data_IF_249594389205
#
_entry.id   IF_249594389205
#
_cell.length_a   1.000
_cell.length_b   1.000
_cell.length_c   1.000
_cell.angle_alpha   90.00
_cell.angle_beta   90.00
_cell.angle_gamma   90.00
#
_symmetry.space_group_name_H-M   'P 1'
#
loop_
_entity.id
_entity.type
_entity.pdbx_description
1 polymer ?
#
# COMPACT_ATOMS: atom_id res chain seq x y z
N UNK A 1 -10.25 3.98 -11.71
CA UNK A 1 -8.56 5.10 -12.05
C UNK A 1 -8.55 5.05 -13.45
N UNK A 2 -8.99 4.24 -14.17
CA UNK A 2 -8.64 4.35 -15.90
C UNK A 2 -8.81 6.00 -16.11
N UNK A 3 -8.29 6.29 -17.44
CA UNK A 3 -7.15 5.90 -17.93
C UNK A 3 -5.75 6.17 -17.21
N UNK A 4 -5.21 6.40 -16.38
CA UNK A 4 -4.21 6.68 -15.28
C UNK A 4 -3.66 5.55 -14.93
N UNK A 5 -4.19 4.30 -15.41
CA UNK A 5 -3.40 2.66 -14.75
C UNK A 5 -3.81 2.13 -16.03
N UNK A 6 -3.56 2.53 -17.06
CA UNK A 6 -3.74 1.71 -18.23
C UNK A 6 -2.00 0.62 -18.90
N UNK A 7 -1.00 2.11 -18.59
CA UNK A 7 -0.01 1.30 -19.18
C UNK A 7 1.17 2.00 -17.80
N UNK A 8 0.61 2.02 -16.67
CA UNK A 8 1.30 2.05 -15.08
C UNK A 8 0.87 1.47 -14.15
N UNK A 9 1.49 1.16 -12.93
CA UNK A 9 1.22 0.15 -11.55
C UNK A 9 0.73 1.81 -10.65
N UNK A 10 -0.35 1.62 -10.38
CA UNK A 10 -1.35 2.88 -9.58
C UNK A 10 0.01 3.45 -8.43
N UNK A 11 0.65 2.80 -7.93
CA UNK A 11 1.95 3.53 -6.95
C UNK A 11 2.49 4.05 -7.40
N UNK A 12 2.37 4.27 -8.68
CA UNK A 12 3.50 5.14 -9.69
C UNK A 12 2.45 6.17 -10.37
N UNK A 13 0.91 6.31 -9.77
CA UNK A 13 0.66 7.49 -10.28
C UNK A 13 0.70 8.61 -9.29
N UNK A 14 0.99 10.17 -10.19
CA UNK A 14 1.52 11.29 -9.43
C UNK A 14 0.53 11.83 -9.11
N UNK A 15 0.34 12.56 -7.71
CA UNK A 15 -0.33 13.33 -7.23
C UNK A 15 0.17 14.79 -6.26
N UNK A 16 0.20 15.91 -7.07
CA UNK A 16 0.87 16.94 -6.85
C UNK A 16 2.66 16.95 -6.55
N UNK A 17 2.81 16.15 -8.01
CA UNK A 17 4.13 16.37 -8.20
C UNK A 17 5.02 15.11 -7.98
N UNK A 18 4.58 14.15 -7.24
CA UNK A 18 5.21 13.27 -6.70
C UNK A 18 4.16 11.60 -7.23
N UNK A 19 4.60 10.92 -7.21
CA UNK A 19 4.19 9.12 -7.28
C UNK A 19 3.62 8.73 -5.78
N UNK A 20 2.68 8.25 -5.65
CA UNK A 20 1.93 7.92 -4.10
C UNK A 20 3.31 6.74 -3.81
N UNK A 21 4.02 6.18 -4.35
CA UNK A 21 5.56 5.12 -4.03
C UNK A 21 6.40 6.19 -3.32
N UNK A 22 6.51 7.26 -4.20
CA UNK A 22 7.71 7.97 -3.70
C UNK A 22 7.23 8.37 -2.36
N UNK A 23 5.59 9.67 -2.05
CA UNK A 23 5.62 9.47 -1.40
C UNK A 23 5.09 9.03 0.13
N UNK A 24 5.26 7.54 -0.11
CA UNK A 24 5.04 6.86 0.88
C UNK A 24 6.21 6.62 1.51
N UNK A 25 7.82 6.33 0.60
CA UNK A 25 9.30 5.93 0.82
C UNK A 25 9.24 6.94 1.71
N UNK A 26 9.04 8.44 1.46
CA UNK A 26 9.65 9.45 2.02
C UNK A 26 9.11 9.74 3.57
N UNK A 27 7.89 9.12 3.47
CA UNK A 27 7.08 9.14 5.45
C UNK A 27 8.29 7.83 5.70
N UNK A 28 8.26 6.91 5.15
CA UNK A 28 9.03 5.82 6.23
C UNK A 28 10.73 6.01 6.36
N UNK A 29 11.00 6.49 5.17
CA UNK A 29 12.65 7.17 5.41
C UNK A 29 12.71 8.22 6.46
N UNK A 30 12.06 8.72 6.48
CA UNK A 30 11.77 10.18 7.85
C UNK A 30 11.61 9.70 9.26
N UNK A 31 11.42 8.12 9.38
CA UNK A 31 10.72 7.31 10.67
C UNK A 31 11.90 6.37 10.19
N UNK A 32 13.16 6.56 9.84
CA UNK A 32 14.23 5.77 9.88
C UNK A 32 14.02 4.31 9.09
N UNK A 33 12.78 3.94 8.82
CA UNK A 33 12.65 2.83 7.43
C UNK A 33 13.21 2.66 6.46
N UNK A 34 14.16 2.30 6.25
CA UNK A 34 14.80 2.43 5.06
C UNK A 34 14.62 1.34 4.14
N UNK A 35 14.52 0.12 4.77
CA UNK A 35 14.64 -1.47 4.07
C UNK A 35 13.04 -1.11 3.18
N UNK A 36 13.15 -0.98 2.23
CA UNK A 36 11.61 -1.11 1.55
C UNK A 36 11.66 -1.99 0.12
N UNK A 37 11.10 -2.61 0.49
CA UNK A 37 10.28 -3.71 -0.86
C UNK A 37 9.03 -3.62 -1.45
N UNK A 38 9.10 -3.47 -2.88
CA UNK A 38 7.19 -3.47 -3.23
C UNK A 38 7.30 -4.94 -4.19
N UNK A 39 5.92 -4.90 -3.89
CA UNK A 39 5.71 -6.56 -4.19
C UNK A 39 4.32 -6.08 -5.47
N UNK A 40 4.23 -6.73 -6.52
CA UNK A 40 3.63 -6.08 -7.95
C UNK A 40 3.80 -7.07 -8.82
N UNK A 41 3.12 -6.63 -10.08
CA UNK A 41 2.90 -7.86 -11.26
C UNK A 41 2.90 -7.10 -12.22
N UNK A 42 1.95 -6.18 -12.57
CA UNK A 42 1.68 -5.07 -13.73
C UNK A 42 2.59 -4.17 -13.53
N UNK A 43 3.25 -4.24 -14.46
CA UNK A 43 4.37 -3.28 -15.07
C UNK A 43 5.16 -2.94 -14.46
N UNK A 44 5.82 -4.05 -13.58
CA UNK A 44 6.36 -4.09 -11.90
C UNK A 44 7.83 -3.46 -12.73
N UNK A 45 8.37 -3.56 -13.90
CA UNK A 45 9.57 -3.26 -14.10
C UNK A 45 9.80 -1.47 -14.17
N UNK A 46 8.60 -1.05 -14.56
CA UNK A 46 8.55 0.19 -13.77
C UNK A 46 8.63 0.97 -12.67
N UNK A 47 8.65 0.16 -11.79
CA UNK A 47 8.96 -0.25 -10.00
C UNK A 47 10.36 0.12 -10.14
N UNK A 48 10.83 -1.07 -10.93
CA UNK A 48 12.22 -1.44 -10.90
C UNK A 48 12.90 0.01 -11.03
N UNK A 49 12.44 0.39 -12.42
CA UNK A 49 13.09 1.83 -13.17
C UNK A 49 12.91 3.32 -12.00
N UNK A 50 12.04 2.80 -11.07
CA UNK A 50 12.08 4.07 -10.34
C UNK A 50 12.90 3.67 -8.59
N UNK A 51 13.59 2.74 -8.73
CA UNK A 51 14.61 2.62 -7.97
C UNK A 51 14.35 1.63 -6.91
N UNK A 52 13.26 1.45 -6.73
CA UNK A 52 12.76 -0.01 -5.60
C UNK A 52 13.13 -1.21 -6.00
N UNK A 53 13.36 -1.69 -5.10
CA UNK A 53 13.84 -3.53 -4.72
C UNK A 53 12.33 -3.67 -5.27
N UNK A 54 11.95 -5.20 -5.58
CA UNK A 54 10.70 -4.99 -5.66
C UNK A 54 10.78 -6.97 -6.51
N UNK A 55 9.58 -7.31 -6.09
CA UNK A 55 9.19 -8.65 -5.96
C UNK A 55 7.66 -8.72 -7.02
N UNK A 56 8.08 -9.84 -8.16
CA UNK A 56 6.77 -9.87 -9.19
C UNK A 56 5.98 -11.11 -9.07
N UNK A 57 4.79 -11.34 -8.86
CA UNK A 57 3.53 -12.46 -9.39
C UNK A 57 3.44 -12.19 -10.47
N UNK A 58 3.73 -12.92 -11.63
CA UNK A 58 3.42 -13.17 -12.91
C UNK A 58 2.00 -13.78 -12.98
N UNK A 59 1.37 -14.24 -11.70
CA UNK A 59 -0.10 -14.85 -11.89
C UNK A 59 -1.14 -13.39 -11.71
N UNK A 60 -0.76 -12.20 -11.31
CA UNK A 60 -1.44 -11.06 -10.98
C UNK A 60 -2.77 -10.71 -11.13
N UNK A 61 -3.00 -11.01 -12.54
CA UNK A 61 -4.59 -11.19 -13.43
C UNK A 61 -5.49 -12.47 -12.70
N UNK A 62 -4.86 -13.16 -12.53
CA UNK A 62 -5.74 -14.01 -12.08
C UNK A 62 -5.56 -14.87 -10.68
N UNK A 63 -4.88 -13.82 -9.70
CA UNK A 63 -4.95 -14.48 -8.55
C UNK A 63 -4.93 -12.67 -7.71
N UNK A 64 -4.88 -13.14 -5.87
CA UNK A 64 -5.39 -11.71 -5.51
C UNK A 64 -4.05 -11.16 -4.87
N UNK A 65 -4.07 -10.21 -3.80
CA UNK A 65 -3.37 -9.69 -3.30
C UNK A 65 -2.41 -9.98 -2.40
N UNK A 66 -3.04 -11.72 -2.10
CA UNK A 66 -2.41 -12.11 -0.83
C UNK A 66 -1.33 -12.84 -1.60
N UNK A 67 -1.62 -13.78 -2.47
CA UNK A 67 -0.63 -14.42 -3.27
C UNK A 67 0.60 -13.66 -3.79
N UNK A 68 -0.46 -11.93 -4.03
CA UNK A 68 1.09 -10.82 -4.73
C UNK A 68 1.96 -10.68 -3.33
N UNK A 69 1.55 -10.88 -2.48
CA UNK A 69 2.25 -10.43 -1.43
C UNK A 69 3.38 -11.46 -1.15
N UNK A 70 2.75 -13.00 -1.27
CA UNK A 70 3.81 -14.02 -0.79
C UNK A 70 4.36 -14.32 -2.01
N UNK A 71 4.62 -13.77 -3.24
CA UNK A 71 6.30 -13.56 -3.77
C UNK A 71 7.03 -12.65 -3.19
N UNK A 72 7.04 -12.09 -1.95
CA UNK A 72 8.04 -11.26 -1.42
C UNK A 72 9.01 -12.25 -0.24
N UNK A 73 8.15 -13.72 0.22
CA UNK A 73 8.02 -14.54 0.88
C UNK A 73 9.70 -14.72 1.85
N UNK A 74 10.73 -14.24 0.99
CA UNK A 74 12.15 -13.74 1.89
C UNK A 74 12.19 -12.43 2.38
N UNK A 75 11.26 -11.62 2.54
CA UNK A 75 11.56 -9.84 2.92
C UNK A 75 10.54 -10.06 3.83
N UNK A 76 9.21 -10.42 3.97
CA UNK A 76 8.32 -10.81 4.63
C UNK A 76 8.19 -11.88 5.89
N UNK A 77 9.55 -12.77 5.74
CA UNK A 77 10.63 -13.89 6.94
C UNK A 77 11.26 -13.25 7.61
N UNK A 78 11.63 -12.07 6.69
CA UNK A 78 12.70 -11.56 7.47
C UNK A 78 13.03 -11.24 9.10
N UNK A 79 14.05 -11.46 9.91
CA UNK A 79 13.25 -11.15 11.53
C UNK A 79 13.35 -9.54 11.23
N UNK A 80 12.53 -9.17 12.80
CA UNK A 80 11.92 -7.84 13.04
C UNK A 80 10.50 -7.33 12.35
N UNK A 81 10.23 -6.48 13.10
CA UNK A 81 8.89 -5.62 12.92
C UNK A 81 8.55 -6.01 11.00
N UNK A 82 7.67 -6.07 10.76
CA UNK A 82 6.66 -5.75 9.45
C UNK A 82 5.93 -4.68 9.31
N UNK A 83 6.21 -3.96 8.22
CA UNK A 83 4.97 -2.96 7.85
C UNK A 83 4.01 -3.06 6.30
N UNK A 84 3.22 -3.12 6.74
CA UNK A 84 2.77 -3.94 4.84
C UNK A 84 1.48 -2.66 4.65
N UNK A 85 1.55 -2.37 3.58
CA UNK A 85 0.46 -1.05 3.04
C UNK A 85 0.47 -1.18 1.59
N UNK A 86 -0.99 -0.85 0.96
CA UNK A 86 -0.95 -0.69 -0.50
C UNK A 86 -0.25 0.19 -1.00
N UNK A 87 0.13 0.23 -1.93
CA UNK A 87 0.67 1.29 -2.81
C UNK A 87 0.56 2.04 -3.07
N UNK A 88 -1.23 2.12 -3.32
CA UNK A 88 -2.04 3.22 -3.56
C UNK A 88 -2.49 3.84 -2.36
N UNK A 89 -2.23 3.95 -1.41
CA UNK A 89 -2.43 4.70 -0.23
C UNK A 89 -1.94 6.19 0.05
N UNK A 90 -2.57 6.82 0.38
CA UNK A 90 -1.74 7.68 1.24
C UNK A 90 -1.74 8.02 2.20
N UNK A 91 -0.60 8.00 3.43
CA UNK A 91 -0.45 8.61 4.77
C UNK A 91 0.46 9.56 4.89
N UNK A 92 0.54 10.13 6.18
CA UNK A 92 1.46 10.97 6.33
C UNK A 92 2.50 10.61 7.60
N UNK A 93 3.42 11.47 8.24
CA UNK A 93 4.59 11.38 9.25
C UNK A 93 3.44 11.08 10.25
N UNK A 94 2.18 11.54 10.70
CA UNK A 94 1.28 11.22 11.79
C UNK A 94 0.85 10.18 11.99
N UNK A 95 0.09 9.27 11.06
CA UNK A 95 -0.23 8.40 10.11
C UNK A 95 0.50 7.02 11.13
N UNK A 96 1.86 7.11 10.25
CA UNK A 96 2.62 5.98 10.89
C UNK A 96 3.16 6.13 11.92
N UNK A 97 3.79 7.30 12.48
CA UNK A 97 4.04 7.03 14.19
C UNK A 97 2.85 6.74 15.31
N UNK A 98 1.84 6.97 14.85
CA UNK A 98 0.89 6.18 15.53
C UNK A 98 0.80 4.56 15.22
N UNK A 99 0.99 3.91 14.57
CA UNK A 99 1.45 2.69 14.49
C UNK A 99 2.67 2.23 14.90
N UNK A 100 3.67 3.04 14.66
CA UNK A 100 5.04 2.87 15.44
C UNK A 100 5.11 3.21 17.13
N UNK A 101 3.91 3.45 17.32
CA UNK A 101 3.80 3.71 18.81
C UNK A 101 2.53 2.35 19.93
N UNK A 102 2.72 1.35 18.60
CA UNK A 102 1.10 0.45 19.03
C UNK A 102 2.19 -0.82 19.66
N UNK A 103 2.00 -1.10 21.02
CA UNK A 103 3.16 -2.78 21.30
C UNK A 103 2.25 -3.60 20.76
N UNK A 104 1.08 -3.49 20.03
CA UNK A 104 0.14 -5.09 19.76
C UNK A 104 0.88 -5.77 18.52
N UNK A 105 0.69 -7.37 18.68
CA UNK A 105 1.39 -8.68 17.94
C UNK A 105 0.92 -7.51 16.76
N UNK A 106 -0.36 -7.46 16.03
CA UNK A 106 -0.68 -6.88 14.66
C UNK A 106 -1.65 -5.46 15.03
N UNK A 107 -0.87 -4.21 14.44
CA UNK A 107 -2.03 -3.08 14.64
C UNK A 107 -1.93 -2.61 13.32
N UNK A 108 -3.13 -2.27 13.51
CA UNK A 108 -4.05 -1.96 11.44
C UNK A 108 -4.37 0.10 12.07
N UNK A 109 -3.69 0.20 10.85
CA UNK A 109 -4.39 2.19 11.13
C UNK A 109 -5.82 1.90 10.34
N UNK A 110 -6.83 2.35 10.99
CA UNK A 110 -8.18 2.89 10.43
C UNK A 110 -8.30 4.56 10.47
N UNK A 111 -9.53 4.46 9.09
CA UNK A 111 -9.98 5.84 9.20
C UNK A 111 -11.46 5.90 9.27
N UNK A 112 -12.08 6.53 10.73
CA UNK A 112 -13.19 6.27 10.87
C UNK A 112 -14.26 7.18 10.69
N UNK A 113 -13.82 8.55 9.20
CA UNK A 113 -14.09 8.48 8.61
C UNK A 113 -14.74 8.16 7.56
N UNK A 114 -14.32 6.84 7.08
CA UNK A 114 -14.68 5.92 5.77
C UNK A 114 -15.81 6.27 5.50
N UNK A 115 -16.84 6.76 5.71
CA UNK A 115 -18.11 6.40 5.30
C UNK A 115 -18.32 8.00 4.38
N UNK A 116 -18.09 8.83 4.69
CA UNK A 116 -17.80 10.50 3.49
C UNK A 116 -17.38 10.07 2.52
N UNK A 117 -15.87 9.16 2.48
CA UNK A 117 -15.41 8.93 1.30
C UNK A 117 -16.00 8.08 0.44
N UNK A 118 -16.77 7.31 0.85
CA UNK A 118 -17.45 6.00 -0.02
C UNK A 118 -19.00 6.84 -0.39
N UNK A 119 -19.79 7.59 0.06
CA UNK A 119 -20.25 8.71 -0.21
C UNK A 119 -20.33 9.07 -1.45
N UNK A 120 -19.00 9.75 -1.74
CA UNK A 120 -18.32 10.51 -2.53
C UNK A 120 -18.02 9.96 -3.89
N UNK A 121 -18.14 8.60 -3.71
CA UNK A 121 -17.85 7.17 -4.52
C UNK A 121 -19.08 6.96 -5.28
N UNK A 122 -19.58 6.18 -4.72
CA UNK A 122 -21.05 5.35 -4.64
C UNK A 122 -22.21 5.65 -4.38
N UNK A 123 -23.21 5.79 -4.97
CA UNK A 123 -24.50 5.85 -4.51
C UNK A 123 -25.03 5.41 -3.43
N UNK A 124 -24.93 3.63 -3.37
CA UNK A 124 -24.87 3.10 -2.20
C UNK A 124 -23.03 3.02 -1.64
N UNK A 125 -23.04 3.32 -0.94
CA UNK A 125 -21.73 3.25 -0.11
C UNK A 125 -21.46 1.46 0.57
N UNK A 126 -22.22 1.04 0.88
CA UNK A 126 -22.46 -0.62 1.58
C UNK A 126 -22.31 -1.56 0.14
N UNK A 127 -21.86 -1.37 -0.58
CA UNK A 127 -21.91 -2.33 -1.59
C UNK A 127 -20.38 -2.74 -2.25
N UNK A 128 -19.76 -1.66 -1.85
CA UNK A 128 -18.28 -1.67 -1.97
C UNK A 128 -17.43 -1.86 -0.60
N UNK A 129 -18.08 -1.06 0.51
CA UNK A 129 -17.67 -1.24 1.70
C UNK A 129 -16.95 -2.56 2.81
N UNK A 130 -15.82 -2.86 2.85
CA UNK A 130 -15.38 -3.85 3.75
C UNK A 130 -16.10 -4.10 5.41
N UNK A 131 -16.37 -5.06 5.53
CA UNK A 131 -16.66 -4.57 6.77
C UNK A 131 -15.40 -5.06 8.70
N UNK A 132 -15.59 -3.95 9.34
CA UNK A 132 -14.72 -4.18 10.45
C UNK A 132 -15.68 -3.73 11.44
N UNK A 133 -14.86 -5.07 12.46
CA UNK A 133 -15.64 -4.76 13.85
C UNK A 133 -14.83 -4.94 14.97
N UNK A 134 -15.10 -3.90 15.46
CA UNK A 134 -14.55 -3.87 17.13
C UNK A 134 -14.92 -4.66 18.29
N UNK A 135 -14.49 -4.61 19.19
CA UNK A 135 -14.76 -5.36 20.32
C UNK A 135 -14.80 -4.17 21.57
#
# INVERSE_FOLDING_TARGET
MRPLTDNKPKCLISLHGKTLLERQAQVLKKAGIHNIHVVGGFCVEQIRKAGFNCSSNPHYKTTNMVETLFSARPFTEADGDLIISYGDIVYQDNNLKKVLGCDGEISLMIDLNWRRYWELRFEDPLSDAETLIFD
#
